data_IF_583569521374
#
_entry.id   IF_583569521374
#
_cell.length_a   1.000
_cell.length_b   1.000
_cell.length_c   1.000
_cell.angle_alpha   90.00
_cell.angle_beta   90.00
_cell.angle_gamma   90.00
#
_symmetry.space_group_name_H-M   'P 1'
#
loop_
_entity.id
_entity.type
_entity.pdbx_description
1 polymer ?
#
# COMPACT_ATOMS: atom_id res chain seq x y z
N UNK A 1 12.40 12.06 0.50
CA UNK A 1 10.61 11.13 -0.49
C UNK A 1 10.20 11.98 -1.03
N UNK A 2 9.37 11.29 -1.47
CA UNK A 2 8.44 11.60 -2.27
C UNK A 2 8.19 13.41 -2.74
N UNK A 3 9.19 13.88 -3.12
CA UNK A 3 8.77 14.99 -4.13
C UNK A 3 7.54 15.31 -4.58
N UNK A 4 7.67 13.88 -5.26
CA UNK A 4 6.46 14.12 -6.35
C UNK A 4 5.05 13.98 -5.63
N UNK A 5 5.09 13.27 -4.83
CA UNK A 5 3.61 13.70 -3.88
C UNK A 5 3.39 14.87 -3.34
N UNK A 6 4.40 15.72 -3.00
CA UNK A 6 4.07 16.90 -2.65
C UNK A 6 3.92 17.99 -3.99
N UNK A 7 4.68 17.79 -4.80
CA UNK A 7 4.73 18.74 -6.10
C UNK A 7 3.76 18.13 -7.32
N UNK A 8 2.67 17.40 -6.90
CA UNK A 8 1.49 16.88 -7.43
C UNK A 8 2.18 16.25 -8.86
N UNK A 9 3.52 15.78 -8.87
CA UNK A 9 4.37 15.35 -10.00
C UNK A 9 4.15 14.10 -10.96
N UNK A 10 3.18 13.02 -10.20
CA UNK A 10 3.37 12.02 -10.41
C UNK A 10 2.21 11.10 -11.24
N UNK A 11 1.83 12.12 -12.00
CA UNK A 11 0.89 11.65 -13.20
C UNK A 11 -0.36 11.00 -13.07
N UNK A 12 -1.00 11.38 -11.89
CA UNK A 12 -2.41 10.09 -11.42
C UNK A 12 -3.16 10.77 -12.49
N UNK A 13 -4.29 9.51 -13.01
CA UNK A 13 -5.76 10.14 -13.31
C UNK A 13 -5.82 11.10 -12.61
N UNK A 14 -7.34 11.69 -13.65
CA UNK A 14 -8.05 12.23 -13.42
C UNK A 14 -8.77 11.46 -12.27
N UNK A 15 -9.18 13.01 -10.89
CA UNK A 15 -10.44 12.45 -10.32
C UNK A 15 -11.81 11.84 -11.05
N UNK A 16 -12.03 10.79 -10.23
CA UNK A 16 -13.56 10.07 -11.07
C UNK A 16 -14.42 9.87 -9.52
N UNK A 17 -15.62 10.04 -9.71
CA UNK A 17 -16.75 9.74 -9.41
C UNK A 17 -16.65 7.87 -8.33
N UNK A 18 -16.20 8.00 -7.08
CA UNK A 18 -16.33 6.86 -6.05
C UNK A 18 -17.94 6.13 -6.19
N UNK A 19 -18.80 7.21 -6.09
CA UNK A 19 -20.18 7.08 -5.56
C UNK A 19 -21.23 7.79 -6.03
N UNK A 20 -22.62 7.77 -6.34
CA UNK A 20 -23.57 9.16 -6.30
C UNK A 20 -23.48 10.00 -5.33
N UNK A 21 -23.05 10.12 -4.04
CA UNK A 21 -23.22 11.04 -2.91
C UNK A 21 -21.56 11.76 -2.80
N UNK A 22 -20.94 11.29 -2.74
CA UNK A 22 -19.56 11.88 -2.20
C UNK A 22 -18.65 12.14 -3.86
N UNK A 23 -19.21 12.56 -4.88
CA UNK A 23 -18.78 12.89 -6.14
C UNK A 23 -17.21 12.39 -6.24
N UNK A 24 -16.50 13.23 -6.94
CA UNK A 24 -15.23 12.89 -7.42
C UNK A 24 -13.82 13.00 -6.68
N UNK A 25 -13.44 11.51 -6.54
CA UNK A 25 -12.15 11.81 -5.52
C UNK A 25 -10.96 11.53 -6.30
N UNK A 26 -9.99 12.20 -6.03
CA UNK A 26 -8.42 12.08 -6.50
C UNK A 26 -7.67 10.40 -6.35
N UNK A 27 -7.17 9.80 -7.61
CA UNK A 27 -6.66 9.15 -7.04
C UNK A 27 -5.24 8.84 -6.13
N UNK A 28 -5.05 8.28 -4.96
CA UNK A 28 -4.31 8.50 -3.85
C UNK A 28 -3.48 7.26 -3.75
N UNK A 29 -2.37 7.22 -3.05
CA UNK A 29 -1.23 6.03 -2.72
C UNK A 29 -1.85 6.06 -1.40
N UNK A 30 -1.22 4.70 -0.73
CA UNK A 30 -1.67 4.51 0.49
C UNK A 30 -0.25 4.43 1.43
N UNK A 31 -0.48 5.62 2.18
CA UNK A 31 0.19 6.14 3.00
C UNK A 31 0.26 5.45 4.37
N UNK A 32 1.26 5.09 4.87
CA UNK A 32 1.79 4.92 6.87
C UNK A 32 1.43 6.02 7.50
N UNK A 33 1.28 6.00 8.93
CA UNK A 33 1.00 7.27 9.76
C UNK A 33 2.76 8.00 9.38
N UNK A 34 3.50 7.58 9.41
CA UNK A 34 5.02 8.41 9.18
C UNK A 34 4.55 9.38 7.76
N UNK A 35 3.81 9.48 6.92
CA UNK A 35 3.65 10.18 6.18
C UNK A 35 2.86 11.17 6.28
N UNK A 36 2.44 12.54 5.68
CA UNK A 36 2.02 13.65 5.66
C UNK A 36 0.67 13.15 4.75
N UNK A 37 -0.53 13.97 5.81
CA UNK A 37 -1.82 13.36 4.61
C UNK A 37 -1.97 14.37 3.44
N UNK A 38 -2.35 13.68 2.44
CA UNK A 38 -1.78 14.78 1.01
C UNK A 38 -3.52 14.18 0.67
N UNK A 39 -3.71 14.95 -0.56
CA UNK A 39 -5.24 14.37 -1.60
C UNK A 39 -4.76 13.38 -2.64
N UNK A 40 -3.38 12.94 -2.51
CA UNK A 40 -2.63 12.25 -3.47
C UNK A 40 -1.99 11.02 -2.58
N UNK A 41 -2.01 11.25 -1.01
CA UNK A 41 -1.63 9.94 -0.39
C UNK A 41 -2.30 10.22 1.03
N UNK A 42 -3.01 8.41 1.22
CA UNK A 42 -3.69 8.64 1.93
C UNK A 42 -2.93 7.85 3.55
N UNK A 43 -3.47 8.45 4.43
CA UNK A 43 -3.00 8.00 5.68
C UNK A 43 -4.03 7.71 6.84
N UNK A 44 -3.57 6.26 7.67
CA UNK A 44 -4.84 6.70 9.06
C UNK A 44 -4.91 7.17 9.72
N UNK A 45 -5.79 7.56 10.30
CA UNK A 45 -6.50 8.17 11.62
C UNK A 45 -5.47 8.14 12.28
N UNK A 46 -5.08 9.13 13.10
CA UNK A 46 -4.30 8.71 14.44
C UNK A 46 -5.03 7.85 15.27
N UNK A 47 -4.39 7.49 15.60
CA UNK A 47 -4.39 6.76 17.42
C UNK A 47 -4.36 7.15 18.40
N UNK A 48 -5.36 8.42 18.89
CA UNK A 48 -4.89 9.08 19.86
C UNK A 48 -5.10 8.21 21.29
N UNK A 49 -3.48 7.89 21.93
CA UNK A 49 -3.47 6.97 22.70
C UNK A 49 -4.60 6.75 23.86
N UNK A 50 -4.64 5.97 23.97
CA UNK A 50 -5.68 5.33 25.17
C UNK A 50 -7.04 5.43 24.94
N UNK A 51 -7.42 6.13 23.97
CA UNK A 51 -8.90 6.35 23.05
C UNK A 51 -9.26 5.37 22.07
N UNK A 52 -10.39 5.11 22.26
CA UNK A 52 -11.30 3.71 21.29
C UNK A 52 -11.03 5.20 20.10
N UNK A 53 -10.65 4.25 18.84
CA UNK A 53 -11.24 5.53 17.55
C UNK A 53 -12.37 5.47 17.31
N UNK A 54 -13.40 6.12 16.51
CA UNK A 54 -14.58 5.60 16.33
C UNK A 54 -14.64 4.72 15.14
N UNK A 55 -15.92 4.32 15.17
CA UNK A 55 -16.19 3.01 14.87
C UNK A 55 -15.70 3.18 12.99
N UNK A 56 -16.36 4.17 12.04
CA UNK A 56 -15.91 4.67 10.83
C UNK A 56 -14.70 5.18 10.60
N UNK A 57 -14.23 5.82 11.75
CA UNK A 57 -12.40 5.91 11.04
C UNK A 57 -11.46 4.60 11.69
N UNK A 58 -12.26 3.29 12.25
CA UNK A 58 -11.57 2.29 12.67
C UNK A 58 -11.89 1.05 11.25
N UNK A 59 -12.71 1.51 10.68
CA UNK A 59 -13.10 0.70 9.37
C UNK A 59 -11.81 1.32 8.00
N UNK A 60 -12.42 2.70 8.57
CA UNK A 60 -11.76 3.13 7.16
C UNK A 60 -9.73 2.76 7.20
N UNK A 61 -9.22 2.99 8.55
CA UNK A 61 -7.91 2.53 8.82
C UNK A 61 -8.00 0.97 8.75
N UNK A 62 -8.64 -0.05 9.13
CA UNK A 62 -8.69 -1.38 8.26
C UNK A 62 -8.42 -1.15 6.73
N UNK A 63 -9.61 -0.93 6.01
CA UNK A 63 -9.34 -1.10 4.42
C UNK A 63 -8.25 -0.39 3.93
N UNK A 64 -7.24 0.73 4.47
CA UNK A 64 -6.25 1.47 4.37
C UNK A 64 -5.24 0.19 4.49
N UNK A 65 -5.13 -0.60 5.92
CA UNK A 65 -4.35 -1.59 6.14
C UNK A 65 -4.69 -2.21 5.22
N UNK A 66 -5.57 -3.76 4.95
CA UNK A 66 -5.52 -4.33 4.09
C UNK A 66 -5.29 -3.69 3.10
N UNK A 67 -5.19 -2.75 2.27
CA UNK A 67 -4.73 -2.17 0.86
C UNK A 67 -2.97 -2.29 0.90
N UNK A 68 -2.45 -1.93 2.31
CA UNK A 68 -1.23 -2.13 2.47
C UNK A 68 -0.83 -3.40 2.57
N UNK A 69 -0.92 -4.60 3.52
CA UNK A 69 -0.91 -5.79 3.18
C UNK A 69 -1.24 -6.46 1.97
N UNK A 70 -1.65 -6.62 1.07
CA UNK A 70 -1.80 -6.58 -0.38
C UNK A 70 -0.23 -6.68 -1.34
N UNK A 71 -0.26 -5.18 -0.83
CA UNK A 71 1.10 -4.16 -1.21
C UNK A 71 2.54 -5.13 -1.02
N UNK A 72 2.47 -5.38 0.72
CA UNK A 72 3.90 -5.87 1.42
C UNK A 72 3.97 -7.20 1.14
N UNK A 73 2.56 -8.05 0.87
CA UNK A 73 2.81 -9.70 0.36
C UNK A 73 3.03 -9.88 -0.91
N UNK A 74 2.87 -8.61 -1.70
CA UNK A 74 3.79 -8.85 -3.02
C UNK A 74 5.45 -8.72 -3.14
N UNK A 75 5.69 -7.70 -2.17
CA UNK A 75 7.30 -7.56 -1.85
C UNK A 75 7.47 -8.83 -1.24
N UNK A 76 6.93 -8.95 -0.80
CA UNK A 76 7.53 -10.44 -0.01
C UNK A 76 7.72 -11.75 -0.63
N UNK A 77 6.64 -11.95 -1.51
CA UNK A 77 6.77 -12.78 -2.50
C UNK A 77 8.03 -12.04 -3.04
N UNK A 78 7.74 -10.83 -3.76
CA UNK A 78 9.16 -11.23 -4.88
C UNK A 78 10.29 -10.95 -4.10
N UNK A 79 10.87 -10.52 -2.87
CA UNK A 79 11.73 -10.67 -2.08
C UNK A 79 12.57 -12.48 -1.75
N UNK A 80 10.93 -13.00 -1.34
CA UNK A 80 11.42 -14.68 -1.33
C UNK A 80 11.99 -15.02 -2.24
N UNK A 81 11.30 -15.01 -3.44
CA UNK A 81 11.70 -15.61 -4.87
C UNK A 81 12.76 -15.01 -5.57
N UNK A 82 13.29 -13.75 -5.74
CA UNK A 82 14.36 -13.20 -6.40
C UNK A 82 15.51 -12.46 -5.22
N UNK A 83 16.33 -13.68 -5.09
CA UNK A 83 17.49 -12.87 -4.05
C UNK A 83 18.09 -11.78 -4.00
N UNK A 84 17.70 -11.23 -5.20
CA UNK A 84 18.41 -9.98 -5.44
C UNK A 84 17.85 -9.12 -4.65
N UNK A 85 16.48 -9.21 -4.51
CA UNK A 85 15.45 -8.07 -3.25
C UNK A 85 15.57 -8.00 -2.10
N UNK A 86 16.63 -9.10 -1.33
CA UNK A 86 17.00 -9.47 -0.08
C UNK A 86 18.28 -8.15 0.33
N UNK A 87 18.71 -8.02 -0.64
CA UNK A 87 19.96 -7.04 -0.15
C UNK A 87 19.97 -6.04 -0.86
N UNK A 88 20.60 -4.51 0.21
CA UNK A 88 20.79 -3.29 -1.12
C UNK A 88 21.51 -3.78 -2.38
N UNK A 89 20.76 -3.11 -3.75
CA UNK A 89 20.88 -3.24 -4.77
C UNK A 89 22.53 -2.93 -5.09
N UNK A 90 23.38 -3.16 -5.53
CA UNK A 90 24.64 -2.07 -5.58
C UNK A 90 24.52 -2.02 -7.53
N UNK A 91 23.72 -1.12 -7.65
CA UNK A 91 23.56 -1.00 -9.00
C UNK A 91 23.40 0.49 -9.46
N UNK A 92 23.58 0.91 -10.47
CA UNK A 92 22.62 2.01 -10.93
C UNK A 92 21.18 2.68 -11.26
N UNK A 93 20.84 3.42 -10.88
CA UNK A 93 19.62 3.42 -10.88
C UNK A 93 18.53 2.39 -12.29
N UNK A 94 18.89 3.32 -12.94
CA UNK A 94 18.30 2.55 -14.40
C UNK A 94 18.35 0.93 -14.17
N UNK A 95 19.58 0.73 -13.79
CA UNK A 95 19.85 -0.79 -13.62
C UNK A 95 18.57 -1.58 -12.89
N UNK A 96 18.64 -0.77 -11.47
CA UNK A 96 17.27 -0.58 -10.56
C UNK A 96 16.43 -1.45 -11.33
N UNK A 97 15.71 -0.27 -11.71
CA UNK A 97 14.75 0.19 -12.72
C UNK A 97 14.62 -1.48 -13.73
N UNK A 98 15.03 -1.74 -14.49
CA UNK A 98 15.27 -2.79 -14.91
C UNK A 98 15.40 -3.80 -14.59
N UNK A 99 16.40 -4.35 -13.43
CA UNK A 99 16.08 -5.14 -12.54
C UNK A 99 14.45 -5.47 -11.65
N UNK A 100 13.96 -4.36 -11.64
CA UNK A 100 12.62 -4.31 -10.98
C UNK A 100 11.34 -4.52 -11.70
N UNK A 101 11.61 -4.09 -13.64
CA UNK A 101 10.54 -4.51 -14.10
C UNK A 101 10.72 -6.06 -14.64
N UNK A 102 11.77 -6.50 -15.20
CA UNK A 102 12.36 -7.67 -14.96
C UNK A 102 11.76 -8.70 -14.29
N UNK A 103 11.98 -8.59 -13.14
CA UNK A 103 11.43 -9.43 -11.84
C UNK A 103 9.34 -9.49 -12.50
N UNK A 104 9.33 -8.36 -12.22
CA UNK A 104 7.20 -8.07 -12.61
C UNK A 104 6.76 -9.44 -13.92
N UNK A 105 7.86 -8.93 -14.69
CA UNK A 105 7.59 -9.37 -16.33
C UNK A 105 7.41 -11.12 -15.77
N UNK A 106 8.48 -11.85 -15.63
CA UNK A 106 8.91 -13.32 -14.87
C UNK A 106 7.74 -13.35 -13.17
N UNK A 107 7.70 -12.64 -12.63
CA UNK A 107 6.33 -12.64 -11.67
C UNK A 107 5.14 -13.47 -12.74
N UNK A 108 4.73 -12.56 -13.55
CA UNK A 108 3.58 -12.79 -14.46
C UNK A 108 3.31 -14.01 -15.16
N UNK A 109 4.71 -13.77 -16.13
CA UNK A 109 5.15 -15.29 -16.66
C UNK A 109 4.90 -16.14 -16.18
N UNK A 110 5.28 -16.48 -14.60
CA UNK A 110 5.21 -17.62 -13.82
C UNK A 110 3.92 -18.13 -13.08
N UNK A 111 2.73 -16.92 -13.04
CA UNK A 111 1.53 -17.47 -12.59
C UNK A 111 0.59 -17.25 -13.93
N UNK A 112 0.79 -16.91 -14.66
CA UNK A 112 0.32 -17.29 -15.86
C UNK A 112 0.64 -18.78 -15.77
N UNK A 113 1.41 -19.37 -16.09
CA UNK A 113 2.12 -20.53 -16.60
C UNK A 113 1.60 -21.75 -15.61
N UNK A 114 1.75 -21.23 -14.22
CA UNK A 114 0.80 -21.87 -12.84
C UNK A 114 -0.18 -22.37 -13.16
N UNK A 115 -1.17 -20.89 -13.46
CA UNK A 115 -2.55 -21.29 -13.43
C UNK A 115 -3.08 -21.82 -14.65
N UNK A 116 -2.65 -21.83 -16.33
CA UNK A 116 -2.85 -23.11 -16.62
C UNK A 116 -2.06 -24.32 -16.52
N UNK A 117 -1.68 -24.67 -15.36
CA UNK A 117 -1.10 -26.15 -15.35
C UNK A 117 -1.68 -26.50 -13.78
N UNK A 118 -2.86 -25.38 -13.35
CA UNK A 118 -3.89 -25.87 -12.25
C UNK A 118 -2.81 -26.22 -10.86
N UNK A 119 -1.24 -25.81 -10.65
CA UNK A 119 -0.74 -25.77 -9.87
C UNK A 119 -0.27 -24.62 -9.11
N UNK A 120 0.66 -24.63 -7.58
CA UNK A 120 0.92 -23.08 -7.35
C UNK A 120 2.43 -23.32 -6.55
N UNK A 121 3.26 -23.46 -7.32
CA UNK A 121 4.44 -23.30 -6.61
C UNK A 121 5.20 -22.73 -6.41
N UNK A 122 5.20 -20.97 -7.11
CA UNK A 122 5.25 -19.99 -7.02
C UNK A 122 4.94 -18.96 -5.73
N UNK A 123 3.69 -19.14 -5.71
CA UNK A 123 3.19 -18.29 -4.32
C UNK A 123 2.32 -19.52 -3.18
N UNK A 124 3.61 -20.36 -3.07
CA UNK A 124 2.98 -21.59 -1.91
C UNK A 124 2.28 -20.76 -0.66
N UNK A 125 2.39 -21.80 0.27
CA UNK A 125 1.42 -21.50 2.01
C UNK A 125 1.54 -19.68 2.02
N UNK A 126 2.20 -18.59 1.27
CA UNK A 126 2.27 -17.16 2.06
C UNK A 126 1.18 -16.49 1.07
N UNK A 127 0.24 -17.34 0.58
CA UNK A 127 -0.70 -16.51 -0.60
C UNK A 127 -1.96 -17.06 1.07
N UNK A 128 -2.04 -18.50 1.39
CA UNK A 128 -3.10 -18.55 2.49
C UNK A 128 -2.88 -17.45 3.54
N UNK A 129 -3.92 -16.96 3.59
CA UNK A 129 -4.55 -15.71 4.57
C UNK A 129 -4.37 -16.71 6.25
N UNK A 130 -3.44 -17.06 6.98
CA UNK A 130 -3.63 -16.88 8.45
C UNK A 130 -4.96 -16.65 9.12
N UNK A 131 -6.09 -16.85 9.43
CA UNK A 131 -7.34 -15.71 9.86
C UNK A 131 -6.63 -15.12 10.97
N UNK A 132 -5.85 -15.70 11.66
CA UNK A 132 -4.95 -15.44 12.89
C UNK A 132 -3.56 -15.17 12.81
N UNK A 133 -3.13 -14.19 13.04
CA UNK A 133 -1.63 -13.82 13.49
C UNK A 133 -0.51 -13.44 12.75
N UNK A 134 -0.22 -12.17 13.02
CA UNK A 134 0.40 -11.25 12.15
C UNK A 134 2.26 -11.79 11.91
N UNK A 135 2.37 -12.73 11.57
CA UNK A 135 3.74 -13.87 11.45
C UNK A 135 4.29 -14.07 10.12
N UNK A 136 4.00 -12.37 9.57
CA UNK A 136 5.08 -12.55 8.55
C UNK A 136 5.62 -10.99 8.85
N UNK A 137 5.70 -10.31 10.42
CA UNK A 137 6.53 -9.26 10.69
C UNK A 137 7.55 -10.49 11.53
N UNK A 138 7.72 -11.37 11.53
CA UNK A 138 8.91 -12.08 12.03
C UNK A 138 9.84 -12.87 11.58
N UNK A 139 9.74 -12.83 10.18
CA UNK A 139 10.79 -13.18 9.17
C UNK A 139 11.02 -11.49 8.81
N UNK A 140 12.52 -11.37 9.76
CA UNK A 140 13.02 -10.06 9.36
C UNK A 140 13.91 -10.64 7.95
N UNK A 141 13.12 -10.46 6.71
CA UNK A 141 13.67 -10.88 5.36
C UNK A 141 13.81 -9.65 4.37
N UNK A 142 13.33 -8.64 4.65
CA UNK A 142 14.04 -7.18 4.24
C UNK A 142 15.08 -6.15 4.86
N UNK A 143 15.63 -5.81 3.75
CA UNK A 143 16.24 -4.18 3.69
C UNK A 143 15.62 -3.08 4.18
N UNK A 144 14.39 -3.73 3.99
CA UNK A 144 13.25 -2.28 4.63
C UNK A 144 13.28 -1.77 5.71
N UNK A 145 13.45 -1.31 5.95
CA UNK A 145 13.32 -0.49 7.56
C UNK A 145 12.19 0.57 7.89
N UNK A 146 11.63 0.36 8.98
CA UNK A 146 10.39 1.11 9.13
C UNK A 146 10.78 2.24 9.26
N UNK A 147 9.96 3.64 8.83
CA UNK A 147 10.17 4.60 8.54
C UNK A 147 9.97 5.48 9.88
N UNK A 148 10.76 5.96 10.30
CA UNK A 148 10.58 7.38 11.11
C UNK A 148 9.53 8.56 10.35
N UNK A 149 9.19 9.60 12.06
CA UNK A 149 8.17 10.10 11.17
C UNK A 149 8.61 11.68 9.89
N UNK A 150 7.93 11.38 9.03
CA UNK A 150 8.53 12.22 7.62
C UNK A 150 8.26 13.34 7.53
N UNK A 151 6.77 14.02 8.36
CA UNK A 151 6.78 15.35 8.17
C UNK A 151 5.85 16.16 8.98
N UNK A 152 5.24 16.71 9.02
CA UNK A 152 4.35 17.56 10.07
C UNK A 152 3.05 17.07 9.72
N UNK A 153 2.03 16.90 10.93
CA UNK A 153 0.60 16.63 11.05
C UNK A 153 -0.17 17.70 10.45
N UNK A 154 0.51 18.69 9.97
CA UNK A 154 -0.48 19.77 9.22
C UNK A 154 -0.91 19.49 7.73
N UNK A 155 -2.28 19.38 7.67
CA UNK A 155 -2.70 18.77 6.54
C UNK A 155 -3.25 19.85 6.00
N UNK A 156 -3.54 20.08 4.99
CA UNK A 156 -4.95 21.08 3.86
C UNK A 156 -6.39 20.47 4.35
N UNK A 157 -7.35 21.39 4.50
CA UNK A 157 -8.57 21.48 4.70
C UNK A 157 -9.08 20.21 3.25
N UNK A 158 -8.66 20.36 2.29
CA UNK A 158 -8.77 19.55 1.10
C UNK A 158 -8.83 18.24 1.36
N UNK A 159 -7.36 17.79 1.85
CA UNK A 159 -7.02 16.55 2.66
C UNK A 159 -7.57 15.51 3.27
N UNK A 160 -8.22 16.40 4.05
CA UNK A 160 -9.17 16.17 5.56
C UNK A 160 -10.09 15.78 4.77
N UNK A 161 -10.76 16.67 3.93
CA UNK A 161 -12.11 16.20 3.55
C UNK A 161 -12.48 15.43 2.44
N UNK A 162 -11.75 15.13 1.76
CA UNK A 162 -10.69 13.63 0.94
C UNK A 162 -11.17 12.47 2.00
N UNK A 163 -10.57 12.08 2.62
CA UNK A 163 -9.92 11.55 3.43
C UNK A 163 -11.55 10.62 4.28
N UNK A 164 -12.22 11.56 4.90
CA UNK A 164 -13.60 12.01 5.30
C UNK A 164 -14.36 11.06 4.26
N UNK A 165 -14.89 11.61 3.05
CA UNK A 165 -15.18 11.46 2.17
C UNK A 165 -15.23 9.48 1.95
N UNK A 166 -13.84 9.27 2.00
CA UNK A 166 -13.52 7.76 1.81
C UNK A 166 -14.12 6.94 3.17
N UNK A 167 -13.67 7.45 4.19
CA UNK A 167 -14.38 6.82 5.24
C UNK A 167 -15.46 7.06 5.27
N UNK A 168 -16.47 7.84 5.25
CA UNK A 168 -17.86 7.51 4.84
C UNK A 168 -18.05 6.44 3.70
N UNK A 169 -17.70 6.47 2.71
CA UNK A 169 -17.83 5.64 1.75
C UNK A 169 -17.57 4.09 2.04
N UNK A 170 -16.52 3.68 2.73
CA UNK A 170 -16.08 2.50 3.22
C UNK A 170 -16.87 2.13 4.40
N UNK A 171 -17.71 3.14 5.23
CA UNK A 171 -18.81 2.98 6.19
C UNK A 171 -19.97 2.56 5.73
N UNK A 172 -20.33 2.90 4.74
CA UNK A 172 -21.51 3.05 3.60
C UNK A 172 -21.83 2.11 2.28
N UNK A 173 -22.07 2.38 1.53
CA UNK A 173 -22.01 1.32 0.01
C UNK A 173 -20.99 0.39 -0.21
N UNK A 174 -19.99 1.26 0.30
CA UNK A 174 -18.41 0.14 0.28
C UNK A 174 -18.11 -0.68 1.25
N UNK A 175 -19.28 -1.14 2.51
CA UNK A 175 -18.87 -2.07 3.23
C UNK A 175 -18.49 -3.82 2.90
#
# INVERSE_FOLDING_TARGET
>A
MGKGFILYNLNFPTAKDIDSNSGPIPYYALGDEAFPLLTNLMRPYPGRGKRKLPLNESIFNYRLSRGRRTIENTFGIMASKWRVFRKPIIARPNTVEAITKAAVVLHNFIKMSENNAGVRYYSGPLDIEPYEDNRWATLEMGALRPVNQLGTNTYSANAKIIRNKLKDHFSGEGA
#
